data_IF_956199231108
#
_entry.id   IF_956199231108
#
_cell.length_a   1.000
_cell.length_b   1.000
_cell.length_c   1.000
_cell.angle_alpha   90.00
_cell.angle_beta   90.00
_cell.angle_gamma   90.00
#
_symmetry.space_group_name_H-M   'P 1'
#
loop_
_entity.id
_entity.type
_entity.pdbx_description
1 polymer ?
#
# COMPACT_ATOMS: atom_id res chain seq x y z
N UNK A 1 -26.70 -9.33 -33.30
CA UNK A 1 -26.46 -9.70 -34.63
C UNK A 1 -25.21 -10.18 -34.21
N UNK A 2 -25.15 -11.60 -34.33
CA UNK A 2 -23.86 -12.07 -34.64
C UNK A 2 -23.16 -12.06 -35.75
N UNK A 3 -21.82 -11.62 -35.70
CA UNK A 3 -20.78 -11.54 -36.54
C UNK A 3 -20.53 -12.91 -36.74
N UNK A 4 -20.49 -13.50 -37.96
CA UNK A 4 -20.29 -14.84 -38.32
C UNK A 4 -18.93 -14.52 -39.17
N UNK A 5 -17.92 -15.00 -38.83
CA UNK A 5 -16.66 -15.11 -39.11
C UNK A 5 -16.57 -16.10 -39.82
N UNK A 6 -16.49 -15.88 -41.03
CA UNK A 6 -16.44 -16.95 -42.15
C UNK A 6 -14.63 -17.47 -41.80
N UNK A 7 -14.69 -19.01 -41.38
CA UNK A 7 -13.78 -19.78 -40.95
C UNK A 7 -12.48 -19.65 -42.44
N UNK A 8 -12.61 -19.78 -43.50
CA UNK A 8 -11.59 -19.60 -44.37
C UNK A 8 -12.49 -18.37 -45.84
N UNK A 9 -12.24 -17.44 -45.55
CA UNK A 9 -12.63 -16.30 -46.46
C UNK A 9 -11.89 -16.40 -47.76
N UNK A 10 -10.61 -16.48 -47.74
CA UNK A 10 -9.93 -16.57 -48.70
C UNK A 10 -10.42 -18.20 -49.64
N UNK A 11 -10.58 -19.25 -49.26
CA UNK A 11 -11.07 -20.27 -49.84
C UNK A 11 -12.18 -20.11 -51.11
N UNK A 12 -13.04 -19.28 -49.90
CA UNK A 12 -14.83 -18.79 -50.01
C UNK A 12 -14.22 -17.92 -51.72
N UNK A 13 -13.53 -17.11 -51.48
CA UNK A 13 -12.76 -16.03 -53.00
C UNK A 13 -12.94 -16.42 -53.91
N UNK A 14 -11.92 -17.75 -54.10
CA UNK A 14 -11.00 -18.43 -54.99
C UNK A 14 -12.18 -19.27 -55.20
N UNK A 15 -13.06 -20.07 -54.65
CA UNK A 15 -14.32 -20.55 -55.66
C UNK A 15 -15.27 -19.81 -56.15
N UNK A 16 -15.77 -18.85 -55.46
CA UNK A 16 -16.43 -17.80 -55.93
C UNK A 16 -15.78 -17.27 -57.40
N UNK A 17 -14.71 -17.39 -57.70
CA UNK A 17 -13.76 -16.51 -58.58
C UNK A 17 -13.86 -17.34 -59.64
N UNK A 18 -13.65 -18.58 -59.46
CA UNK A 18 -13.68 -20.10 -60.58
C UNK A 18 -15.18 -20.14 -61.13
N UNK A 19 -16.52 -20.06 -60.07
CA UNK A 19 -17.96 -19.85 -60.77
C UNK A 19 -17.97 -18.14 -61.44
N UNK A 20 -17.64 -17.56 -60.99
CA UNK A 20 -17.65 -16.35 -61.57
C UNK A 20 -16.73 -16.54 -63.56
N UNK A 21 -15.90 -16.86 -63.45
CA UNK A 21 -14.85 -16.55 -64.60
C UNK A 21 -15.13 -18.01 -65.36
N UNK A 22 -15.89 -18.79 -65.15
CA UNK A 22 -17.11 -19.56 -66.26
C UNK A 22 -18.50 -19.41 -66.33
N UNK A 23 -18.79 -17.95 -66.08
CA UNK A 23 -20.07 -17.46 -65.96
C UNK A 23 -21.23 -18.45 -65.74
N UNK A 24 -20.91 -19.51 -64.42
CA UNK A 24 -21.60 -20.55 -63.85
C UNK A 24 -22.27 -20.10 -62.25
N UNK A 25 -23.75 -20.00 -62.58
CA UNK A 25 -24.05 -19.61 -61.39
C UNK A 25 -24.05 -20.65 -59.80
N UNK A 26 -23.34 -20.72 -59.06
CA UNK A 26 -22.88 -21.20 -58.37
C UNK A 26 -24.27 -21.64 -57.29
N UNK A 27 -24.57 -22.85 -56.44
CA UNK A 27 -25.24 -23.22 -55.45
C UNK A 27 -25.22 -22.29 -54.03
N UNK A 28 -25.42 -20.87 -53.75
CA UNK A 28 -24.88 -20.24 -52.73
C UNK A 28 -25.38 -20.93 -51.32
N UNK A 29 -26.70 -22.11 -51.10
CA UNK A 29 -26.54 -22.86 -49.59
C UNK A 29 -25.57 -23.82 -49.53
N UNK A 30 -25.23 -24.01 -50.42
CA UNK A 30 -23.75 -25.44 -50.87
C UNK A 30 -22.45 -24.71 -50.29
N UNK A 31 -22.27 -23.71 -51.07
CA UNK A 31 -21.04 -22.92 -50.73
C UNK A 31 -21.16 -22.57 -49.25
N UNK A 32 -22.43 -21.60 -48.87
CA UNK A 32 -22.47 -20.75 -47.28
C UNK A 32 -22.56 -22.55 -46.03
N UNK A 33 -23.10 -23.60 -46.60
CA UNK A 33 -22.04 -24.80 -45.69
C UNK A 33 -20.87 -25.46 -45.70
N UNK A 34 -20.58 -25.10 -47.01
CA UNK A 34 -18.77 -25.73 -46.76
C UNK A 34 -18.16 -24.79 -46.55
N UNK A 35 -18.44 -23.65 -46.47
CA UNK A 35 -17.47 -22.90 -45.76
C UNK A 35 -17.63 -22.12 -44.25
N UNK A 36 -19.14 -22.85 -43.76
CA UNK A 36 -19.54 -22.19 -42.65
C UNK A 36 -19.60 -20.96 -42.67
N UNK A 37 -20.29 -20.10 -43.32
CA UNK A 37 -20.83 -18.72 -43.69
C UNK A 37 -22.47 -18.82 -43.68
N UNK A 38 -22.90 -17.71 -43.85
CA UNK A 38 -24.60 -16.96 -44.42
C UNK A 38 -24.43 -17.45 -45.62
N UNK A 39 -25.53 -18.07 -46.82
CA UNK A 39 -25.71 -17.62 -47.48
C UNK A 39 -25.94 -16.37 -48.67
N UNK A 40 -26.42 -15.21 -47.64
CA UNK A 40 -26.17 -13.57 -48.22
C UNK A 40 -25.11 -13.39 -48.22
N UNK A 41 -23.68 -14.11 -47.62
CA UNK A 41 -22.09 -13.43 -47.40
C UNK A 41 -21.92 -14.19 -49.07
N UNK A 42 -22.10 -15.32 -49.42
CA UNK A 42 -21.96 -15.94 -50.42
C UNK A 42 -22.71 -15.18 -51.89
N UNK A 43 -23.78 -15.13 -51.67
CA UNK A 43 -24.28 -14.15 -52.65
C UNK A 43 -23.84 -12.88 -53.04
N UNK A 44 -23.68 -11.81 -51.91
CA UNK A 44 -22.92 -10.74 -52.22
C UNK A 44 -21.30 -10.69 -52.28
N UNK A 45 -20.24 -11.80 -52.47
CA UNK A 45 -19.17 -11.74 -52.92
C UNK A 45 -19.49 -12.59 -54.54
N UNK A 46 -20.67 -13.27 -54.76
CA UNK A 46 -21.08 -13.69 -55.96
C UNK A 46 -21.15 -12.48 -56.71
N UNK A 47 -22.18 -11.57 -56.51
CA UNK A 47 -22.69 -10.27 -57.04
C UNK A 47 -22.23 -8.88 -57.29
N UNK A 48 -21.61 -8.94 -55.86
CA UNK A 48 -20.40 -7.95 -55.66
C UNK A 48 -18.86 -7.92 -56.66
N UNK A 49 -18.97 -7.19 -57.68
CA UNK A 49 -17.68 -7.23 -58.42
C UNK A 49 -16.70 -6.09 -57.51
N UNK A 50 -16.68 -5.57 -55.96
CA UNK A 50 -16.24 -4.59 -55.26
C UNK A 50 -15.36 -5.53 -54.31
N UNK A 51 -14.26 -5.08 -54.32
CA UNK A 51 -13.26 -5.43 -53.28
C UNK A 51 -13.52 -4.75 -52.25
N UNK A 52 -13.27 -5.84 -51.25
CA UNK A 52 -14.01 -5.15 -49.87
C UNK A 52 -13.29 -4.17 -49.78
N UNK A 53 -14.19 -3.25 -49.63
CA UNK A 53 -13.47 -2.03 -49.06
C UNK A 53 -13.35 -2.18 -47.52
N UNK A 54 -11.38 -2.17 -47.32
CA UNK A 54 -10.95 -1.76 -46.15
C UNK A 54 -11.89 -0.77 -44.85
N UNK A 55 -12.56 -1.53 -44.14
CA UNK A 55 -13.55 0.06 -43.14
C UNK A 55 -12.19 0.35 -43.27
N UNK A 56 -12.60 2.10 -43.47
CA UNK A 56 -11.45 2.88 -42.23
C UNK A 56 -11.54 2.58 -41.00
N UNK A 57 -10.31 2.87 -40.68
CA UNK A 57 -9.58 2.56 -38.99
C UNK A 57 -10.41 4.31 -38.48
N UNK A 58 -11.53 3.55 -37.54
CA UNK A 58 -12.48 4.91 -36.98
C UNK A 58 -10.86 4.99 -36.00
N UNK A 59 -10.26 6.61 -36.09
CA UNK A 59 -9.34 6.67 -35.00
C UNK A 59 -9.98 6.92 -33.54
N UNK A 60 -9.38 5.91 -32.53
CA UNK A 60 -9.51 5.80 -31.08
C UNK A 60 -9.74 7.16 -30.22
N UNK A 61 -10.39 7.42 -29.56
CA UNK A 61 -10.08 8.39 -28.70
C UNK A 61 -9.09 8.18 -27.87
N UNK A 62 -8.43 7.55 -27.58
CA UNK A 62 -7.37 7.60 -27.21
C UNK A 62 -6.20 7.52 -27.38
N UNK A 63 -5.98 7.50 -29.11
CA UNK A 63 -4.82 7.81 -30.09
C UNK A 63 -4.36 8.99 -29.92
N UNK A 64 -4.60 10.11 -29.04
CA UNK A 64 -4.74 11.42 -28.82
C UNK A 64 -3.44 11.19 -27.53
N UNK A 65 -3.74 10.35 -26.45
CA UNK A 65 -3.01 9.88 -25.23
C UNK A 65 -1.97 8.55 -25.23
N UNK A 66 -1.63 8.29 -26.85
CA UNK A 66 -0.70 7.29 -26.84
C UNK A 66 0.38 7.13 -26.99
N UNK A 67 1.14 8.48 -27.03
CA UNK A 67 2.30 8.67 -26.71
C UNK A 67 2.79 8.67 -25.03
N UNK A 68 1.71 9.26 -24.16
CA UNK A 68 1.93 9.17 -22.71
C UNK A 68 1.55 8.01 -21.93
N UNK A 69 0.42 7.25 -22.83
CA UNK A 69 0.38 5.71 -22.12
C UNK A 69 1.46 5.20 -22.25
N UNK A 70 2.06 4.94 -23.67
CA UNK A 70 3.31 4.23 -24.10
C UNK A 70 4.60 4.94 -22.80
N UNK A 71 4.52 5.78 -22.72
CA UNK A 71 5.81 6.66 -21.63
C UNK A 71 5.30 5.75 -20.18
N UNK A 72 3.71 5.84 -20.17
CA UNK A 72 3.70 5.79 -18.27
C UNK A 72 3.39 3.48 -18.33
N UNK A 73 3.55 3.20 -19.60
CA UNK A 73 3.57 1.69 -19.72
C UNK A 73 5.46 1.23 -19.55
N UNK A 74 6.46 2.13 -19.82
CA UNK A 74 7.28 1.98 -19.95
C UNK A 74 7.86 1.95 -18.20
N UNK A 75 6.68 2.43 -17.21
CA UNK A 75 7.38 2.32 -15.98
C UNK A 75 6.86 1.20 -15.13
N UNK A 76 8.12 0.39 -14.41
CA UNK A 76 7.86 -1.02 -14.05
C UNK A 76 6.73 -0.93 -12.99
N UNK A 77 5.85 -2.35 -12.79
CA UNK A 77 4.66 -2.58 -12.69
C UNK A 77 3.51 -1.98 -12.55
N UNK A 78 3.58 -0.74 -13.50
CA UNK A 78 2.09 0.70 -14.05
C UNK A 78 0.86 -0.66 -14.35
N UNK A 79 -0.04 -0.49 -14.12
CA UNK A 79 -1.03 -1.60 -14.28
C UNK A 79 -2.28 -0.38 -15.32
N UNK A 80 -2.58 -1.42 -16.45
CA UNK A 80 -3.64 -0.78 -17.54
C UNK A 80 -4.90 0.36 -16.70
N UNK A 81 -5.50 -0.22 -15.38
CA UNK A 81 -6.31 0.31 -14.80
C UNK A 81 -5.78 1.62 -14.05
N UNK A 82 -4.25 1.71 -13.34
CA UNK A 82 -3.75 2.45 -13.13
C UNK A 82 -4.05 3.56 -13.89
N UNK A 83 -3.38 3.73 -15.19
CA UNK A 83 -3.24 4.88 -16.11
C UNK A 83 -4.43 5.22 -16.43
N UNK A 84 -5.65 4.19 -16.57
CA UNK A 84 -6.68 4.79 -16.98
C UNK A 84 -7.76 5.59 -15.72
N UNK A 85 -7.27 5.58 -14.28
CA UNK A 85 -7.43 6.46 -13.32
C UNK A 85 -6.62 8.04 -13.64
N UNK A 86 -5.36 7.39 -13.86
CA UNK A 86 -4.95 8.84 -13.82
C UNK A 86 -5.07 10.00 -14.76
N UNK A 87 -5.39 9.25 -16.35
CA UNK A 87 -6.02 10.01 -17.36
C UNK A 87 -7.09 10.69 -17.35
N UNK A 88 -8.03 9.72 -16.23
CA UNK A 88 -9.19 10.70 -15.78
C UNK A 88 -9.20 11.64 -14.94
N UNK A 89 -8.04 11.89 -14.49
CA UNK A 89 -8.02 12.37 -13.10
C UNK A 89 -7.23 13.85 -13.95
N UNK A 90 -6.12 13.65 -15.05
CA UNK A 90 -5.37 14.61 -15.69
C UNK A 90 -6.34 15.20 -16.75
N UNK A 91 -7.20 14.55 -17.15
CA UNK A 91 -8.13 15.01 -18.47
C UNK A 91 -9.58 14.86 -17.48
N UNK A 92 -9.77 15.32 -16.80
CA UNK A 92 -10.99 15.37 -16.00
C UNK A 92 -12.67 15.64 -17.14
N UNK A 93 -12.11 16.64 -17.91
CA UNK A 93 -13.43 16.89 -19.02
C UNK A 93 -13.25 16.34 -20.09
N UNK A 94 -12.63 15.28 -20.14
CA UNK A 94 -12.55 14.93 -21.40
C UNK A 94 -13.02 13.65 -21.58
N UNK A 95 -13.60 12.68 -22.54
CA UNK A 95 -14.17 11.14 -22.73
C UNK A 95 -13.52 10.61 -23.00
N UNK A 96 -12.68 10.19 -21.93
CA UNK A 96 -11.34 8.86 -22.43
C UNK A 96 -12.02 7.93 -22.43
N UNK A 97 -13.71 7.23 -22.47
CA UNK A 97 -14.29 5.87 -22.37
C UNK A 97 -13.81 5.40 -21.03
N UNK A 98 -14.24 3.93 -21.22
CA UNK A 98 -13.69 3.14 -20.47
C UNK A 98 -12.65 2.70 -20.08
N UNK A 99 -12.06 2.29 -18.75
CA UNK A 99 -10.84 0.71 -18.52
C UNK A 99 -11.22 -0.41 -19.36
N UNK A 100 -12.14 -0.75 -19.79
CA UNK A 100 -11.92 -1.77 -20.80
C UNK A 100 -11.32 -1.47 -22.11
N UNK A 101 -11.85 -0.20 -22.59
CA UNK A 101 -11.70 0.41 -24.00
C UNK A 101 -10.00 0.66 -23.85
N UNK A 102 -10.03 1.26 -23.00
CA UNK A 102 -8.44 1.00 -22.67
C UNK A 102 -7.29 0.00 -22.79
N UNK A 103 -7.66 -0.88 -22.27
CA UNK A 103 -7.23 -2.36 -21.96
C UNK A 103 -7.43 -2.50 -23.52
N UNK A 104 -8.11 -2.29 -24.36
CA UNK A 104 -8.73 -3.35 -25.34
C UNK A 104 -7.30 -2.59 -26.97
N UNK A 105 -7.12 -1.08 -26.18
CA UNK A 105 -6.31 -0.19 -27.06
C UNK A 105 -5.12 -1.06 -26.71
N UNK A 106 -4.47 -1.49 -25.60
CA UNK A 106 -3.22 -1.66 -25.50
C UNK A 106 -2.82 -2.81 -26.13
N UNK A 107 -3.55 -3.65 -26.27
CA UNK A 107 -3.64 -4.88 -26.85
C UNK A 107 -3.67 -4.83 -28.19
N UNK A 108 -4.79 -4.12 -28.53
CA UNK A 108 -4.54 -4.02 -30.31
C UNK A 108 -3.78 -3.51 -30.65
N UNK A 109 -3.02 -2.15 -29.80
CA UNK A 109 -1.34 -1.66 -30.20
C UNK A 109 -0.38 -2.75 -29.83
N UNK A 110 -0.54 -3.19 -29.55
CA UNK A 110 0.79 -4.59 -28.92
C UNK A 110 1.85 -3.97 -27.98
N UNK A 111 0.94 -2.47 -26.94
CA UNK A 111 2.02 -1.87 -26.29
C UNK A 111 2.02 -2.71 -25.06
N UNK A 112 1.69 -4.10 -25.01
CA UNK A 112 2.25 -5.01 -23.99
C UNK A 112 1.88 -6.22 -23.80
N UNK A 113 2.72 -7.47 -23.40
CA UNK A 113 2.91 -8.76 -24.02
C UNK A 113 1.17 -9.28 -22.45
N UNK A 114 0.89 -10.45 -23.11
CA UNK A 114 0.23 -11.27 -22.48
C UNK A 114 1.11 -12.31 -21.48
N UNK A 115 0.43 -12.17 -19.93
CA UNK A 115 1.43 -12.94 -18.76
C UNK A 115 0.14 -14.30 -18.58
N UNK A 116 0.60 -15.57 -18.81
CA UNK A 116 0.55 -16.79 -18.59
C UNK A 116 -0.87 -17.02 -17.25
N UNK A 117 -2.12 -17.32 -17.16
CA UNK A 117 -2.80 -17.59 -15.98
C UNK A 117 -2.66 -19.14 -15.30
N UNK A 118 -2.46 -18.87 -14.06
CA UNK A 118 -1.63 -19.96 -13.04
C UNK A 118 -3.31 -20.33 -12.30
N UNK A 119 -3.80 -21.40 -12.17
CA UNK A 119 -4.99 -21.74 -11.11
C UNK A 119 -4.87 -22.21 -10.15
N UNK A 120 -5.44 -21.45 -8.80
CA UNK A 120 -5.43 -21.08 -7.77
C UNK A 120 -6.92 -21.43 -6.94
N UNK A 121 -7.13 -22.27 -6.16
CA UNK A 121 -8.37 -22.03 -5.58
C UNK A 121 -8.68 -20.96 -4.51
N UNK A 122 -10.01 -20.32 -4.62
CA UNK A 122 -10.82 -19.63 -4.19
C UNK A 122 -11.02 -19.83 -2.52
N UNK A 123 -10.45 -18.67 -1.66
CA UNK A 123 -10.98 -18.88 -0.33
C UNK A 123 -11.62 -17.83 0.21
N UNK A 124 -12.54 -18.23 0.65
CA UNK A 124 -13.28 -16.82 1.39
C UNK A 124 -13.55 -17.07 3.08
N UNK A 125 -14.30 -15.98 3.61
CA UNK A 125 -14.26 -15.58 5.18
C UNK A 125 -15.49 -15.01 5.23
N UNK A 126 -15.62 -15.11 7.09
CA UNK A 126 -16.86 -14.63 7.63
C UNK A 126 -16.78 -13.17 7.59
N UNK A 127 -17.79 -12.34 7.74
CA UNK A 127 -17.66 -10.92 8.10
C UNK A 127 -17.12 -10.67 9.56
N UNK A 128 -16.11 -9.55 9.95
CA UNK A 128 -15.40 -9.24 10.82
C UNK A 128 -13.91 -10.39 11.00
N UNK A 129 -14.20 -11.33 10.50
CA UNK A 129 -13.29 -12.81 10.88
C UNK A 129 -11.50 -12.16 10.51
N UNK A 130 -11.31 -11.77 9.49
CA UNK A 130 -10.12 -11.58 9.40
C UNK A 130 -9.90 -10.82 8.29
N UNK A 131 -8.72 -9.69 8.94
CA UNK A 131 -7.84 -8.58 8.20
C UNK A 131 -6.57 -9.44 7.83
N UNK A 132 -6.36 -9.55 6.13
CA UNK A 132 -5.21 -9.55 5.89
C UNK A 132 -4.15 -8.05 5.88
N UNK A 133 -2.48 -7.96 5.89
CA UNK A 133 -2.12 -6.99 5.54
C UNK A 133 -0.50 -7.65 5.16
N UNK A 134 0.13 -6.53 4.51
CA UNK A 134 1.31 -6.71 4.30
C UNK A 134 1.90 -4.81 3.83
N UNK A 135 3.12 -5.13 3.74
CA UNK A 135 3.69 -3.69 2.91
C UNK A 135 3.97 -4.16 0.98
N UNK A 136 3.91 -3.19 0.88
CA UNK A 136 4.28 -2.67 -0.92
C UNK A 136 5.32 -1.65 -0.59
N UNK A 137 6.63 -2.25 -0.56
CA UNK A 137 7.97 -1.73 -0.04
C UNK A 137 8.64 -1.19 -1.39
N UNK A 138 9.58 0.05 -0.78
CA UNK A 138 10.28 0.50 -1.57
C UNK A 138 9.97 0.99 -2.84
N UNK A 139 8.77 1.42 -2.99
CA UNK A 139 8.28 2.66 -3.97
C UNK A 139 9.16 4.11 -4.10
N UNK A 140 9.57 3.95 -5.20
CA UNK A 140 10.80 5.40 -5.54
C UNK A 140 9.96 5.77 -6.65
N UNK A 141 9.37 7.48 -6.42
CA UNK A 141 8.90 7.96 -6.94
C UNK A 141 10.03 9.66 -7.28
N UNK A 142 9.67 10.67 -8.51
CA UNK A 142 10.52 11.24 -8.69
C UNK A 142 9.10 12.60 -8.41
N UNK A 143 9.33 13.71 -7.24
CA UNK A 143 8.69 14.84 -7.79
C UNK A 143 8.53 15.74 -8.94
N UNK A 144 7.59 16.80 -8.61
CA UNK A 144 7.89 17.59 -10.27
C UNK A 144 9.39 18.25 -10.43
N UNK A 145 10.28 18.93 -9.38
CA UNK A 145 11.64 19.45 -9.25
C UNK A 145 12.66 17.97 -9.59
N UNK A 146 12.58 16.86 -10.05
CA UNK A 146 13.25 15.53 -9.78
C UNK A 146 14.14 15.24 -8.65
N UNK A 147 13.40 15.30 -7.34
CA UNK A 147 13.94 15.04 -5.78
C UNK A 147 13.19 13.50 -5.98
N UNK A 148 14.04 12.53 -5.55
CA UNK A 148 13.92 10.74 -5.80
C UNK A 148 13.00 11.10 -3.79
N UNK A 149 11.89 10.35 -3.87
CA UNK A 149 10.80 10.15 -2.78
C UNK A 149 10.86 8.50 -2.57
N UNK A 150 11.72 7.88 -1.32
CA UNK A 150 11.62 6.30 -1.40
C UNK A 150 10.64 6.32 -0.27
N UNK A 151 9.52 5.77 -0.59
CA UNK A 151 8.34 5.14 0.90
C UNK A 151 7.86 3.79 0.60
N UNK A 152 7.10 3.29 1.54
CA UNK A 152 6.31 2.48 1.45
C UNK A 152 4.96 2.46 1.95
N UNK A 153 4.20 1.44 1.58
CA UNK A 153 3.13 1.69 1.39
C UNK A 153 2.19 0.26 2.45
N UNK A 154 1.69 0.37 3.32
CA UNK A 154 1.19 -0.40 4.49
C UNK A 154 -0.37 -1.17 3.42
N UNK A 155 -0.54 -2.23 3.22
CA UNK A 155 -1.83 -2.17 2.77
C UNK A 155 -2.32 -3.41 3.51
N UNK A 156 -3.51 -3.25 3.93
CA UNK A 156 -4.90 -3.80 4.35
C UNK A 156 -5.69 -4.21 3.87
N UNK A 157 -6.43 -5.62 4.42
CA UNK A 157 -7.53 -5.60 3.26
C UNK A 157 -8.58 -6.62 4.39
N UNK A 158 -9.67 -6.35 4.84
CA UNK A 158 -10.86 -6.94 5.24
C UNK A 158 -11.11 -8.34 4.24
N UNK A 159 -11.28 -9.40 4.88
CA UNK A 159 -11.43 -10.74 3.88
C UNK A 159 -12.38 -11.13 3.14
N UNK A 160 -13.46 -10.23 3.88
CA UNK A 160 -15.10 -10.89 3.72
C UNK A 160 -15.62 -9.57 2.69
N UNK A 161 -15.80 -8.02 2.62
CA UNK A 161 -16.02 -7.37 1.98
C UNK A 161 -14.81 -6.75 0.95
N UNK A 162 -13.53 -7.33 1.17
CA UNK A 162 -12.07 -6.49 0.36
C UNK A 162 -12.30 -5.39 0.83
N UNK A 163 -12.57 -4.91 1.29
CA UNK A 163 -12.50 -3.11 2.30
C UNK A 163 -10.82 -3.12 2.20
N UNK A 164 -10.39 -2.03 1.19
CA UNK A 164 -9.34 -2.15 1.46
C UNK A 164 -8.42 -0.26 2.05
N UNK A 165 -7.49 -0.73 2.94
CA UNK A 165 -7.33 0.46 3.62
C UNK A 165 -5.20 0.42 3.26
N UNK A 166 -4.77 1.90 2.87
CA UNK A 166 -3.36 2.12 2.34
C UNK A 166 -2.86 3.09 2.98
N UNK A 167 -1.66 2.83 3.52
CA UNK A 167 -1.52 4.59 4.64
C UNK A 167 0.04 3.90 3.94
N UNK A 168 0.45 5.51 4.22
CA UNK A 168 1.92 5.74 3.75
C UNK A 168 2.41 5.65 4.95
N UNK A 169 4.10 5.09 4.97
CA UNK A 169 4.75 5.23 5.73
C UNK A 169 6.63 5.38 5.19
N UNK A 170 7.21 5.89 5.82
CA UNK A 170 8.86 6.16 5.35
C UNK A 170 9.24 4.74 5.72
N UNK A 171 9.46 4.45 6.78
CA UNK A 171 9.60 3.42 7.31
C UNK A 171 8.92 1.91 7.76
N UNK A 172 9.53 0.74 7.63
CA UNK A 172 8.30 -0.55 7.85
C UNK A 172 8.49 -1.25 9.07
N UNK A 173 9.38 -0.35 10.36
CA UNK A 173 9.99 -1.08 11.65
C UNK A 173 8.57 -1.70 12.27
N UNK A 174 8.90 -2.42 13.49
CA UNK A 174 7.73 -3.50 14.20
C UNK A 174 6.82 -1.76 14.47
N UNK A 175 6.90 -0.63 14.81
CA UNK A 175 6.49 0.70 15.52
C UNK A 175 5.44 1.04 14.16
N UNK A 176 6.41 0.84 12.72
CA UNK A 176 5.28 1.51 11.87
C UNK A 176 4.18 0.94 11.63
N UNK A 177 4.17 -0.81 11.99
CA UNK A 177 3.28 -2.00 11.57
C UNK A 177 2.19 -1.50 12.63
N UNK A 178 2.59 -1.62 13.85
CA UNK A 178 1.49 -1.13 15.37
C UNK A 178 0.53 -0.20 14.85
N UNK A 179 1.69 1.15 14.34
CA UNK A 179 0.80 2.42 14.27
C UNK A 179 0.02 2.13 13.31
N UNK A 180 0.28 1.54 12.20
CA UNK A 180 -0.46 1.72 10.60
C UNK A 180 -1.51 0.94 11.14
N UNK A 181 -1.37 -0.35 11.51
CA UNK A 181 -2.51 -1.01 12.18
C UNK A 181 -3.73 -0.73 13.26
N UNK A 182 -3.30 0.39 13.82
CA UNK A 182 -4.27 1.38 14.86
C UNK A 182 -4.90 1.99 13.95
N UNK A 183 -4.30 3.02 13.01
CA UNK A 183 -4.69 3.85 11.72
C UNK A 183 -6.04 2.66 11.19
N UNK A 184 -5.35 1.63 10.39
CA UNK A 184 -6.88 0.86 9.92
C UNK A 184 -7.88 0.37 10.65
N UNK A 185 -7.73 0.18 12.12
CA UNK A 185 -8.58 -0.21 12.91
C UNK A 185 -9.69 1.10 13.16
N UNK A 186 -9.28 2.12 13.17
CA UNK A 186 -9.54 3.70 13.02
C UNK A 186 -10.72 3.97 11.54
N UNK A 187 -10.07 3.81 10.75
CA UNK A 187 -10.24 3.70 9.69
C UNK A 187 -11.86 2.54 9.03
N UNK A 188 -11.60 1.26 9.88
CA UNK A 188 -12.74 0.16 9.59
C UNK A 188 -13.46 0.78 10.81
N UNK A 189 -13.48 1.46 11.79
CA UNK A 189 -14.15 1.21 12.93
C UNK A 189 -14.09 0.56 13.61
N UNK A 190 -13.70 -0.54 14.07
CA UNK A 190 -13.36 -1.28 14.82
C UNK A 190 -11.97 -2.18 14.73
N UNK A 191 -11.87 -3.63 15.09
CA UNK A 191 -11.12 -4.78 15.20
C UNK A 191 -11.03 -6.02 14.95
N UNK A 192 -10.67 -6.60 13.82
CA UNK A 192 -10.91 -8.06 13.20
C UNK A 192 -10.89 -9.02 14.51
N UNK A 193 -11.29 -10.36 14.24
CA UNK A 193 -10.90 -11.67 14.83
C UNK A 193 -9.38 -11.86 14.73
N UNK A 194 -8.97 -11.89 13.79
CA UNK A 194 -7.44 -12.12 13.29
C UNK A 194 -6.88 -11.32 12.17
N UNK A 195 -5.53 -11.27 12.39
CA UNK A 195 -4.85 -10.60 11.76
C UNK A 195 -3.58 -11.48 10.88
N UNK A 196 -3.89 -11.49 9.50
CA UNK A 196 -2.91 -12.27 9.10
C UNK A 196 -2.36 -11.90 8.39
N UNK A 197 -0.67 -11.80 7.96
CA UNK A 197 -0.02 -11.49 7.21
C UNK A 197 1.04 -12.60 7.23
N UNK A 198 2.40 -12.69 6.45
CA UNK A 198 3.44 -13.15 6.02
C UNK A 198 4.51 -13.34 7.37
N UNK A 199 5.73 -13.74 6.75
CA UNK A 199 6.42 -13.88 8.00
C UNK A 199 7.44 -12.27 7.73
N UNK A 200 6.86 -11.49 7.95
CA UNK A 200 7.37 -10.07 8.16
C UNK A 200 8.65 -10.37 9.41
N UNK A 201 10.04 -10.08 8.65
CA UNK A 201 11.04 -9.23 9.47
C UNK A 201 11.16 -8.47 10.76
N UNK A 202 10.11 -7.42 10.75
CA UNK A 202 9.52 -6.36 11.41
C UNK A 202 8.69 -6.77 13.14
N UNK A 203 8.33 -7.88 12.83
CA UNK A 203 7.55 -8.34 13.51
C UNK A 203 7.92 -9.86 13.99
N UNK A 204 8.26 -10.61 13.31
CA UNK A 204 8.89 -12.14 13.09
C UNK A 204 10.27 -12.46 13.18
N UNK A 205 10.59 -12.95 14.37
CA UNK A 205 11.99 -13.12 14.38
C UNK A 205 12.59 -14.40 13.43
N UNK A 206 13.27 -13.54 12.97
CA UNK A 206 13.68 -14.93 11.55
C UNK A 206 14.11 -16.04 11.83
N UNK A 207 14.76 -16.21 13.10
CA UNK A 207 15.63 -17.87 13.89
C UNK A 207 14.59 -18.64 14.06
N UNK A 208 13.77 -18.13 15.19
CA UNK A 208 12.58 -18.74 15.84
C UNK A 208 11.29 -18.70 15.09
N UNK A 209 11.18 -18.23 13.85
CA UNK A 209 9.76 -17.66 13.46
C UNK A 209 9.04 -17.65 14.00
N UNK A 210 8.81 -16.78 15.32
CA UNK A 210 8.15 -16.78 16.09
C UNK A 210 7.73 -15.00 16.04
N UNK A 211 6.30 -14.39 16.50
CA UNK A 211 6.09 -12.86 16.64
C UNK A 211 6.84 -12.71 17.67
N UNK A 212 7.39 -11.28 18.08
CA UNK A 212 8.71 -10.65 18.89
C UNK A 212 7.56 -10.50 20.16
N UNK A 213 7.87 -10.52 21.19
CA UNK A 213 7.19 -10.29 22.26
C UNK A 213 6.47 -8.91 22.33
N UNK A 214 7.07 -7.83 22.10
CA UNK A 214 6.32 -6.32 21.84
C UNK A 214 4.95 -6.33 21.01
N UNK A 215 4.79 -6.75 19.92
CA UNK A 215 4.00 -7.66 18.93
C UNK A 215 3.00 -8.50 19.67
N UNK A 216 3.44 -9.70 20.23
CA UNK A 216 2.56 -10.08 20.96
C UNK A 216 1.61 -9.67 21.98
N UNK A 217 2.44 -8.56 22.63
CA UNK A 217 1.73 -7.60 23.31
C UNK A 217 0.91 -6.90 22.98
N UNK A 218 1.20 -6.14 22.17
CA UNK A 218 0.54 -5.05 20.88
C UNK A 218 -0.65 -5.95 20.19
N UNK A 219 -0.61 -7.04 19.82
CA UNK A 219 -1.75 -8.02 19.22
C UNK A 219 -2.94 -8.23 20.44
N UNK A 220 -2.63 -8.67 21.61
CA UNK A 220 -3.38 -8.97 23.16
C UNK A 220 -3.89 -7.42 23.21
N UNK A 221 -3.15 -6.72 23.65
CA UNK A 221 -3.85 -5.35 23.83
C UNK A 221 -4.98 -4.76 23.28
N UNK A 222 -5.11 -5.03 21.91
CA UNK A 222 -5.65 -5.05 20.44
C UNK A 222 -7.08 -5.52 20.81
N UNK A 223 -7.11 -6.70 21.66
CA UNK A 223 -7.86 -8.35 21.79
C UNK A 223 -8.34 -8.74 19.93
N UNK A 224 -7.09 -8.74 19.73
CA UNK A 224 -7.42 -9.90 18.26
C UNK A 224 -6.14 -11.12 18.44
N UNK A 225 -6.30 -11.54 17.18
CA UNK A 225 -5.14 -12.68 17.28
C UNK A 225 -4.17 -12.72 15.99
N UNK A 226 -2.87 -12.82 15.95
CA UNK A 226 -2.00 -13.04 14.65
C UNK A 226 -2.05 -14.40 13.99
N UNK A 227 -1.89 -14.34 13.61
CA UNK A 227 -1.46 -15.92 12.34
C UNK A 227 -0.26 -15.32 11.25
N UNK A 228 0.18 -16.48 10.76
CA UNK A 228 1.06 -16.03 9.81
C UNK A 228 0.97 -16.89 8.80
N UNK A 229 1.08 -16.70 7.64
CA UNK A 229 0.63 -17.28 6.31
C UNK A 229 1.49 -18.73 6.49
N UNK A 230 1.14 -19.91 5.95
CA UNK A 230 2.32 -21.06 5.82
C UNK A 230 2.79 -20.83 4.87
N UNK A 231 4.43 -21.22 5.22
CA UNK A 231 5.39 -21.08 4.14
C UNK A 231 5.19 -22.22 2.64
N UNK A 232 5.35 -21.52 2.04
CA UNK A 232 4.83 -22.21 -0.03
C UNK A 232 3.19 -22.25 -0.25
N UNK A 233 2.07 -21.31 1.19
CA UNK A 233 1.09 -21.46 1.03
C UNK A 233 0.20 -20.02 0.20
N UNK A 234 1.26 -19.25 -0.67
CA UNK A 234 0.97 -17.91 -1.36
C UNK A 234 -0.70 -18.05 -1.11
N UNK A 235 -1.79 -18.84 -1.76
CA UNK A 235 -2.96 -18.62 -2.11
C UNK A 235 -4.13 -18.26 -0.34
N UNK A 236 -3.16 -18.24 0.95
CA UNK A 236 -3.70 -17.78 1.93
C UNK A 236 -3.92 -16.49 2.16
N UNK A 237 -2.60 -15.88 1.25
CA UNK A 237 -2.04 -14.47 1.43
C UNK A 237 -3.12 -13.86 0.09
N UNK A 238 -3.50 -14.41 -0.60
CA UNK A 238 -4.54 -13.49 -2.57
C UNK A 238 -4.98 -12.29 -2.67
N UNK A 239 -5.60 -12.53 -0.88
CA UNK A 239 -6.38 -11.42 -1.00
C UNK A 239 -5.71 -9.65 -0.71
N UNK A 240 -4.77 -9.50 -0.17
CA UNK A 240 -3.92 -8.39 0.16
C UNK A 240 -3.02 -8.33 -1.19
N UNK A 241 -1.79 -10.08 -1.20
CA UNK A 241 -1.59 -9.42 -2.67
C UNK A 241 -2.35 -8.51 -4.13
N UNK A 242 -3.88 -9.41 -4.02
CA UNK A 242 -4.59 -8.50 -5.06
C UNK A 242 -4.81 -6.94 -4.35
N UNK A 243 -4.32 -6.48 -3.47
CA UNK A 243 -4.30 -5.49 -2.99
C UNK A 243 -3.60 -4.57 -3.27
N UNK A 244 -2.37 -5.40 -3.21
CA UNK A 244 -1.33 -4.77 -3.75
C UNK A 244 -1.36 -4.42 -5.35
N UNK A 245 -2.34 -4.75 -5.98
CA UNK A 245 -2.15 -3.89 -7.31
C UNK A 245 -2.82 -2.92 -7.46
N UNK A 246 -3.63 -2.20 -6.59
CA UNK A 246 -4.33 -1.21 -6.71
C UNK A 246 -3.13 -0.11 -5.74
N UNK A 247 -2.36 -0.17 -5.23
CA UNK A 247 -1.39 0.56 -4.87
C UNK A 247 -0.40 0.84 -6.17
N UNK A 248 0.13 0.09 -7.29
CA UNK A 248 0.54 0.27 -8.34
C UNK A 248 -0.09 1.52 -9.41
N UNK A 249 -1.24 1.95 -9.08
CA UNK A 249 -2.12 3.03 -9.57
C UNK A 249 -1.30 4.20 -8.92
N UNK A 250 -0.37 4.29 -8.27
CA UNK A 250 0.40 5.65 -7.64
C UNK A 250 1.66 5.57 -8.70
N UNK A 251 2.08 4.73 -9.15
CA UNK A 251 3.34 5.03 -10.25
C UNK A 251 3.41 5.70 -11.94
N UNK A 252 1.60 5.84 -12.19
CA UNK A 252 1.46 7.24 -12.75
C UNK A 252 1.68 8.41 -12.64
N UNK A 253 1.46 8.61 -10.99
CA UNK A 253 1.81 9.73 -10.56
C UNK A 253 3.48 10.48 -10.54
N UNK A 254 4.34 9.37 -10.86
CA UNK A 254 5.49 9.91 -11.19
C UNK A 254 5.82 10.99 -12.12
N UNK A 255 6.60 12.29 -11.34
CA UNK A 255 6.64 13.27 -11.61
C UNK A 255 5.48 14.15 -11.64
N UNK A 256 4.25 14.20 -11.05
CA UNK A 256 3.22 14.83 -10.77
C UNK A 256 2.91 15.24 -9.44
N UNK A 257 3.68 14.95 -8.49
CA UNK A 257 3.39 15.78 -7.26
C UNK A 257 4.68 16.57 -6.67
N UNK A 258 4.23 17.46 -6.14
CA UNK A 258 5.31 18.40 -4.98
C UNK A 258 5.72 17.63 -3.76
N UNK A 259 5.05 17.40 -3.00
CA UNK A 259 5.26 17.75 -1.20
C UNK A 259 5.16 15.72 -1.20
N UNK A 260 5.83 15.48 0.36
CA UNK A 260 4.96 13.98 0.73
C UNK A 260 3.43 14.51 0.98
N UNK A 261 2.98 15.19 1.48
CA UNK A 261 1.45 15.33 1.65
C UNK A 261 0.97 15.74 0.33
N UNK A 262 1.13 15.30 -0.61
CA UNK A 262 0.66 15.13 -1.87
C UNK A 262 0.61 13.74 -2.66
N UNK A 263 1.09 12.89 -2.27
CA UNK A 263 1.71 11.42 -1.88
C UNK A 263 0.70 11.20 -0.99
N UNK A 264 0.63 11.12 0.23
CA UNK A 264 -0.62 11.26 0.85
C UNK A 264 -2.21 11.66 0.39
N UNK A 265 -2.29 12.31 0.02
CA UNK A 265 -3.51 12.47 -1.07
C UNK A 265 -3.61 11.72 -1.91
N UNK A 266 -2.47 11.63 -2.62
CA UNK A 266 -2.47 10.36 -4.38
C UNK A 266 -3.41 8.81 -3.34
N UNK A 267 -2.36 8.36 -2.35
CA UNK A 267 -2.39 7.02 -2.11
C UNK A 267 -4.13 6.97 -1.21
N UNK A 268 -4.52 8.27 -0.11
CA UNK A 268 -5.82 8.51 -0.09
C UNK A 268 -7.01 8.25 -1.27
N UNK A 269 -6.51 8.99 -2.59
CA UNK A 269 -7.27 9.12 -3.33
C UNK A 269 -7.95 7.52 -3.94
N UNK A 270 -6.16 6.76 -4.38
CA UNK A 270 -6.52 5.11 -5.09
C UNK A 270 -7.18 4.68 -3.72
N UNK A 271 -6.90 4.36 -2.33
CA UNK A 271 -7.77 4.22 -1.61
C UNK A 271 -9.28 3.99 -2.09
N UNK A 272 -9.72 5.19 -1.82
CA UNK A 272 -11.10 5.27 -2.09
C UNK A 272 -11.38 4.79 -3.22
N UNK A 273 -10.97 4.89 -4.68
CA UNK A 273 -11.28 4.62 -5.96
C UNK A 273 -11.34 3.07 -5.87
N UNK A 274 -10.01 2.46 -5.70
CA UNK A 274 -9.95 0.68 -5.09
C UNK A 274 -11.23 0.56 -4.18
N UNK A 275 -12.26 0.83 -3.20
CA UNK A 275 -13.17 0.94 -2.48
C UNK A 275 -14.74 1.10 -3.40
N UNK A 276 -14.40 2.14 -4.24
CA UNK A 276 -15.80 2.38 -4.88
C UNK A 276 -15.90 1.64 -6.39
N UNK A 277 -14.87 0.75 -6.69
CA UNK A 277 -14.96 0.30 -7.78
C UNK A 277 -15.62 -1.36 -7.60
N UNK A 278 -16.52 -1.88 -8.88
CA UNK A 278 -16.93 -3.21 -8.45
C UNK A 278 -15.83 -4.35 -8.33
N UNK A 279 -15.65 -5.14 -7.41
CA UNK A 279 -14.50 -6.20 -7.30
C UNK A 279 -14.82 -7.20 -8.11
N UNK A 280 -13.75 -7.96 -9.29
CA UNK A 280 -13.81 -8.67 -9.62
C UNK A 280 -14.46 -10.15 -9.07
N UNK A 281 -13.74 -10.65 -7.66
CA UNK A 281 -14.45 -11.07 -7.16
C UNK A 281 -16.10 -11.56 -6.14
N UNK A 282 -16.38 -10.06 -6.12
CA UNK A 282 -18.09 -10.09 -4.61
C UNK A 282 -19.00 -9.64 -6.27
N UNK A 283 -18.34 -8.80 -7.40
CA UNK A 283 -19.13 -7.97 -8.56
C UNK A 283 -20.05 -6.98 -7.76
N UNK A 284 -19.30 -6.85 -6.42
CA UNK A 284 -20.00 -4.99 -6.29
C UNK A 284 -18.55 -4.47 -5.37
N UNK A 285 -19.09 -3.48 -5.23
CA UNK A 285 -17.71 -2.49 -4.85
C UNK A 285 -17.34 -2.87 -3.25
N UNK A 286 -16.14 -2.74 -2.64
CA UNK A 286 -15.95 -3.10 -1.19
C UNK A 286 -16.56 -2.29 -0.16
N UNK A 287 -16.76 -0.84 -0.75
CA UNK A 287 -17.53 -0.33 0.32
C UNK A 287 -18.91 -0.49 0.85
N UNK A 288 -19.63 -1.04 -0.43
CA UNK A 288 -21.37 -1.54 0.33
C UNK A 288 -21.12 -2.70 1.11
N UNK A 289 -20.43 -3.53 0.90
CA UNK A 289 -20.26 -4.99 1.61
C UNK A 289 -19.20 -4.56 3.14
N UNK A 290 -18.41 -3.70 2.68
CA UNK A 290 -18.13 -3.15 3.82
C UNK A 290 -18.89 -2.34 5.27
N UNK A 291 -20.26 -1.69 4.72
CA UNK A 291 -21.30 -1.35 5.20
C UNK A 291 -21.76 -2.68 6.52
N UNK A 292 -21.98 -3.71 6.19
CA UNK A 292 -22.31 -4.76 6.95
C UNK A 292 -21.00 -5.40 7.47
N UNK A 293 -19.68 -5.90 7.08
CA UNK A 293 -18.61 -6.52 7.72
C UNK A 293 -18.35 -5.47 8.58
N UNK A 294 -18.67 -4.25 9.00
CA UNK A 294 -18.17 -3.18 9.77
C UNK A 294 -19.09 -3.45 11.39
N UNK A 295 -20.29 -4.14 11.56
CA UNK A 295 -21.26 -4.43 12.80
C UNK A 295 -20.71 -5.53 13.20
N UNK A 296 -19.82 -6.78 12.38
CA UNK A 296 -19.05 -7.42 13.07
C UNK A 296 -17.68 -7.73 13.37
N UNK A 297 -17.07 -6.19 13.43
CA UNK A 297 -15.61 -6.51 13.88
C UNK A 297 -15.89 -6.12 15.28
N UNK A 298 -14.93 -5.99 16.59
CA UNK A 298 -15.31 -5.78 17.50
C UNK A 298 -14.56 -4.35 17.83
N UNK A 299 -15.46 -3.94 19.36
CA UNK A 299 -15.06 -2.41 19.49
C UNK A 299 -13.67 -1.93 19.51
N UNK A 300 -13.19 -0.85 18.97
CA UNK A 300 -12.04 0.18 19.74
C UNK A 300 -11.31 -0.13 21.08
N UNK A 301 -10.27 -0.52 20.93
CA UNK A 301 -9.29 -0.03 22.34
C UNK A 301 -9.53 0.86 22.38
N UNK A 302 -9.70 1.37 24.20
CA UNK A 302 -9.65 2.77 24.60
C UNK A 302 -8.35 3.58 23.91
N UNK A 303 -8.85 4.51 23.73
CA UNK A 303 -8.05 5.99 23.01
C UNK A 303 -6.62 6.08 23.64
N UNK A 304 -6.62 6.22 24.89
CA UNK A 304 -5.18 6.12 25.30
C UNK A 304 -4.52 5.24 25.15
N UNK A 305 -5.14 3.67 24.89
CA UNK A 305 -4.13 2.91 25.19
C UNK A 305 -3.49 3.03 23.27
N UNK A 306 -4.53 3.38 22.48
CA UNK A 306 -4.52 3.40 21.01
C UNK A 306 -3.05 4.47 20.85
N UNK A 307 -3.42 5.42 21.35
CA UNK A 307 -2.29 7.09 21.96
C UNK A 307 -1.11 6.48 21.85
N UNK A 308 -0.99 5.87 22.89
CA UNK A 308 0.46 5.07 23.47
C UNK A 308 0.98 4.01 21.88
N UNK A 309 0.36 3.18 21.37
CA UNK A 309 0.84 2.66 20.56
C UNK A 309 1.55 3.78 18.79
N UNK A 310 0.82 4.59 18.91
CA UNK A 310 0.54 5.51 18.08
C UNK A 310 1.86 6.71 18.51
N UNK A 311 1.84 6.94 19.02
CA UNK A 311 3.09 7.68 19.43
C UNK A 311 4.57 6.68 19.06
N UNK A 312 5.66 7.45 18.76
CA UNK A 312 6.92 6.93 18.47
C UNK A 312 7.93 6.45 20.11
N UNK A 313 6.79 5.68 20.40
CA UNK A 313 7.61 5.00 21.97
C UNK A 313 8.81 4.44 21.59
N UNK A 314 9.66 4.86 21.96
CA UNK A 314 10.92 4.18 21.86
C UNK A 314 11.63 3.72 23.34
N UNK A 315 11.39 2.81 23.75
CA UNK A 315 12.16 2.07 24.93
C UNK A 315 13.93 2.35 24.86
N UNK A 316 13.99 2.63 26.18
CA UNK A 316 15.79 2.69 26.19
C UNK A 316 15.95 2.14 27.70
N UNK A 317 17.25 1.85 28.23
CA UNK A 317 17.73 1.35 29.42
C UNK A 317 18.37 2.74 30.09
N UNK A 318 18.47 3.77 30.96
CA UNK A 318 19.22 4.40 31.62
C UNK A 318 20.10 3.75 31.96
N UNK A 319 21.46 4.60 31.61
CA UNK A 319 22.90 4.29 32.21
C UNK A 319 23.17 4.61 33.41
N UNK A 320 24.01 3.71 33.61
CA UNK A 320 24.93 4.17 34.82
C UNK A 320 25.26 5.29 35.67
N UNK A 321 25.56 6.29 34.38
CA UNK A 321 25.63 7.92 34.09
C UNK A 321 24.32 8.40 34.60
N UNK A 322 23.05 8.02 34.70
CA UNK A 322 21.57 8.33 34.65
C UNK A 322 21.45 9.00 33.16
N UNK A 323 21.74 8.66 32.20
CA UNK A 323 21.57 9.21 30.53
C UNK A 323 20.63 8.40 29.97
N UNK A 324 19.58 8.66 29.10
CA UNK A 324 19.23 7.91 27.87
C UNK A 324 19.75 8.93 26.66
N UNK A 325 19.28 7.68 26.01
CA UNK A 325 20.68 8.20 24.33
C UNK A 325 18.79 7.94 23.29
N UNK A 326 18.49 9.12 22.66
CA UNK A 326 17.46 9.25 21.81
C UNK A 326 18.12 10.18 20.42
N UNK A 327 18.31 9.27 19.33
CA UNK A 327 18.14 9.93 18.06
C UNK A 327 19.64 10.67 18.24
N UNK A 328 21.24 10.39 18.77
CA UNK A 328 22.24 10.52 18.63
C UNK A 328 22.78 11.49 20.05
N UNK A 329 21.70 11.80 20.62
CA UNK A 329 22.19 12.96 21.73
C UNK A 329 21.56 12.16 22.76
N UNK A 330 22.41 12.24 24.08
CA UNK A 330 22.04 11.95 25.28
C UNK A 330 21.46 12.73 26.48
N UNK A 331 20.20 12.78 27.47
CA UNK A 331 19.41 13.27 27.93
C UNK A 331 19.64 12.79 29.31
N UNK A 332 19.45 13.42 30.57
CA UNK A 332 19.51 13.43 32.04
C UNK A 332 18.23 12.77 32.39
N UNK A 333 18.37 11.54 33.57
CA UNK A 333 17.15 11.27 34.25
C UNK A 333 17.54 11.25 35.15
N UNK A 334 16.63 11.53 36.39
CA UNK A 334 16.69 10.90 37.64
C UNK A 334 17.78 9.84 37.83
N UNK A 335 18.73 9.77 38.79
CA UNK A 335 19.80 8.61 39.26
C UNK A 335 18.78 7.07 39.76
N UNK A 336 17.47 7.65 40.06
CA UNK A 336 16.65 6.28 40.78
C UNK A 336 15.80 5.68 39.70
N UNK A 337 16.36 5.84 38.42
CA UNK A 337 15.82 4.60 37.29
C UNK A 337 17.06 4.42 36.58
N UNK A 338 17.88 4.01 37.04
CA UNK A 338 19.45 3.71 36.25
C UNK A 338 19.31 2.18 36.39
N UNK A 339 19.34 1.82 35.30
CA UNK A 339 19.11 0.39 34.71
C UNK A 339 17.75 -0.06 34.73
N UNK A 340 17.03 1.05 35.00
CA UNK A 340 15.10 0.56 34.40
C UNK A 340 15.36 1.32 33.10
N UNK A 341 14.01 0.12 32.78
CA UNK A 341 13.46 0.65 31.26
C UNK A 341 12.33 1.18 31.25
N UNK A 342 13.02 2.46 30.14
CA UNK A 342 12.11 4.02 30.40
C UNK A 342 11.21 4.01 29.12
N UNK A 343 10.48 4.21 28.72
CA UNK A 343 9.68 5.00 27.14
C UNK A 343 9.86 6.27 26.82
N UNK A 344 10.23 6.40 25.59
CA UNK A 344 10.57 8.06 25.26
C UNK A 344 9.51 8.58 23.97
N UNK A 345 9.09 9.34 24.10
CA UNK A 345 7.66 10.21 23.70
C UNK A 345 8.38 11.38 22.71
N UNK A 346 8.59 12.04 21.39
CA UNK A 346 8.24 13.30 21.39
C UNK A 346 7.30 13.98 21.32
N UNK A 347 7.31 14.84 22.14
CA UNK A 347 5.54 15.68 21.58
C UNK A 347 6.39 16.95 21.28
N UNK A 348 5.95 17.36 19.80
CA UNK A 348 6.73 18.43 19.06
C UNK A 348 7.87 18.86 19.38
N UNK A 349 8.51 19.93 20.26
CA UNK A 349 9.61 20.23 20.82
C UNK A 349 10.46 19.66 22.02
N UNK A 350 9.34 18.88 22.56
CA UNK A 350 9.70 17.88 23.90
C UNK A 350 10.28 16.52 24.20
N UNK A 351 10.96 16.07 23.97
CA UNK A 351 11.25 14.66 24.72
C UNK A 351 10.39 14.11 26.61
N UNK A 352 9.53 13.62 26.14
CA UNK A 352 8.98 13.54 27.41
C UNK A 352 9.33 11.70 27.67
N UNK A 353 9.82 11.40 28.93
CA UNK A 353 10.33 10.59 29.21
C UNK A 353 9.30 9.55 30.72
N UNK A 354 8.84 8.47 29.93
CA UNK A 354 7.78 7.55 31.00
C UNK A 354 8.68 6.47 31.64
N UNK A 355 8.12 6.17 32.72
CA UNK A 355 8.68 4.99 33.73
C UNK A 355 7.18 4.30 34.06
N UNK A 356 6.37 3.02 34.14
CA UNK A 356 5.40 2.48 34.51
C UNK A 356 4.17 3.44 33.84
N UNK A 357 4.03 4.15 32.96
CA UNK A 357 3.45 5.10 32.14
C UNK A 357 3.30 6.51 32.90
N UNK A 358 4.00 6.73 34.43
CA UNK A 358 3.79 7.82 34.73
C UNK A 358 5.19 8.72 33.89
N UNK A 359 4.72 9.79 33.17
CA UNK A 359 5.82 11.04 32.95
C UNK A 359 7.11 10.91 33.93
N UNK A 360 7.84 10.99 33.99
CA UNK A 360 9.26 11.03 35.27
C UNK A 360 10.57 12.29 34.57
N UNK A 361 10.79 12.54 33.21
CA UNK A 361 11.42 13.83 33.22
C UNK A 361 10.72 14.03 31.58
N UNK A 362 10.99 15.66 31.48
CA UNK A 362 10.87 16.01 29.64
C UNK A 362 12.26 16.94 29.50
N UNK A 363 12.31 17.23 28.54
CA UNK A 363 13.68 17.87 28.13
C UNK A 363 13.13 18.54 26.77
N UNK A 364 13.68 19.91 26.34
CA UNK A 364 13.76 20.24 25.09
C UNK A 364 14.62 19.10 24.25
N UNK A 365 14.36 19.38 23.04
CA UNK A 365 15.25 18.79 22.08
C UNK A 365 15.83 19.85 21.78
N UNK A 366 17.63 19.06 22.20
CA UNK A 366 18.68 20.08 21.70
C UNK A 366 19.63 19.54 20.85
N UNK A 367 20.51 20.21 19.81
CA UNK A 367 21.43 19.94 19.12
C UNK A 367 22.81 19.44 20.54
N UNK A 368 22.90 19.92 21.50
CA UNK A 368 24.13 19.55 22.39
C UNK A 368 24.07 17.99 22.41
N UNK A 369 25.34 17.08 22.29
CA UNK A 369 25.28 15.91 22.12
C UNK A 369 25.21 15.05 23.94
N UNK A 370 25.39 16.10 24.85
CA UNK A 370 24.73 15.73 26.07
C UNK A 370 24.18 16.78 27.13
N UNK A 371 23.00 16.67 27.63
CA UNK A 371 22.04 17.05 28.07
C UNK A 371 21.81 16.81 29.84
N UNK A 372 22.54 17.71 30.31
CA UNK A 372 22.17 16.95 31.75
C UNK A 372 21.26 18.19 32.30
N UNK A 373 20.52 17.70 32.71
CA UNK A 373 19.66 18.39 34.18
C UNK A 373 20.40 18.42 35.32
N UNK A 374 20.39 20.06 35.69
CA UNK A 374 21.16 20.60 36.96
C UNK A 374 20.71 19.50 38.24
N UNK A 375 19.37 19.32 38.29
CA UNK A 375 18.82 18.28 39.55
C UNK A 375 18.92 17.29 39.50
N UNK A 376 18.99 16.76 38.30
CA UNK A 376 19.54 15.19 38.04
C UNK A 376 21.11 14.86 38.55
N UNK A 377 21.64 15.91 38.11
CA UNK A 377 23.19 15.54 38.37
C UNK A 377 22.88 15.72 39.57
N UNK A 378 22.82 16.96 40.47
CA UNK A 378 22.78 17.42 41.95
C UNK A 378 22.24 15.87 42.82
N UNK A 379 21.08 15.17 42.11
CA UNK A 379 20.61 13.97 42.73
C UNK A 379 21.41 12.86 43.02
N UNK A 380 22.45 12.82 41.76
CA UNK A 380 23.24 11.97 41.16
C UNK A 380 24.67 12.30 42.12
N UNK A 381 25.11 13.14 42.86
CA UNK A 381 26.04 13.54 43.28
C UNK A 381 25.50 13.15 45.16
N UNK A 382 24.66 13.79 45.69
CA UNK A 382 24.17 13.28 46.60
C UNK A 382 24.20 11.64 47.10
N UNK A 383 23.17 10.92 45.94
CA UNK A 383 23.67 9.21 46.28
C UNK A 383 25.23 8.94 46.22
N UNK A 384 26.69 9.70 45.64
CA UNK A 384 27.45 9.62 45.39
C UNK A 384 28.07 9.79 47.17
N UNK A 385 27.39 11.41 47.52
CA UNK A 385 28.53 12.04 48.66
C UNK A 385 27.53 12.48 49.38
N UNK A 386 26.52 11.54 50.38
CA UNK A 386 25.63 11.60 51.14
C UNK A 386 26.23 12.70 52.41
N UNK A 387 27.16 12.96 52.87
CA UNK A 387 27.46 13.39 53.67
C UNK A 387 28.32 15.17 53.45
N UNK A 388 27.73 15.61 52.05
CA UNK A 388 28.01 17.03 51.61
C UNK A 388 26.93 17.98 51.37
N UNK A 389 27.15 18.92 51.64
CA UNK A 389 26.12 20.04 52.08
C UNK A 389 25.33 20.59 50.96
N UNK A 390 24.34 21.04 50.58
CA UNK A 390 23.67 21.22 49.58
C UNK A 390 24.20 22.00 48.70
N UNK A 391 24.68 23.21 49.30
CA UNK A 391 25.98 24.20 49.16
C UNK A 391 26.88 23.69 48.35
N UNK A 392 27.80 23.17 48.56
CA UNK A 392 28.78 22.14 47.91
C UNK A 392 28.48 21.53 46.96
N UNK A 393 27.18 20.14 46.52
CA UNK A 393 26.52 19.51 45.74
C UNK A 393 26.32 21.19 44.74
N UNK A 394 25.67 21.92 44.84
CA UNK A 394 25.22 22.70 43.38
C UNK A 394 26.85 23.59 43.14
N UNK A 395 27.32 24.05 44.07
CA UNK A 395 29.04 24.58 43.35
C UNK A 395 29.24 22.93 42.54
N UNK A 396 29.70 22.13 43.18
CA UNK A 396 30.30 21.21 42.34
C UNK A 396 29.54 20.49 41.28
N UNK A 397 28.33 20.82 40.64
CA UNK A 397 27.11 20.30 40.24
C UNK A 397 27.41 21.80 38.87
N UNK A 398 27.99 22.83 39.24
CA UNK A 398 27.78 23.63 38.28
C UNK A 398 28.91 23.79 37.74
N UNK A 399 29.81 23.59 38.35
CA UNK A 399 31.51 23.30 37.44
C UNK A 399 31.33 22.18 36.75
N UNK A 400 30.97 21.10 36.91
CA UNK A 400 30.79 19.89 36.16
C UNK A 400 29.85 20.31 34.83
N UNK A 401 28.89 21.05 35.16
CA UNK A 401 27.83 21.25 34.31
C UNK A 401 28.59 21.87 32.70
N UNK A 402 29.47 22.91 33.64
CA UNK A 402 30.01 24.18 32.62
C UNK A 402 30.86 23.72 31.78
N UNK A 403 32.00 22.24 32.29
CA UNK A 403 32.47 21.75 32.11
C UNK A 403 32.18 20.83 30.60
N UNK A 404 31.24 19.95 31.04
CA UNK A 404 30.37 19.37 29.80
C UNK A 404 30.05 20.18 29.00
N UNK A 405 29.32 21.17 29.11
CA UNK A 405 29.18 22.23 27.77
C UNK A 405 29.94 22.38 27.26
N UNK A 406 31.43 22.67 27.39
CA UNK A 406 32.43 22.93 26.65
C UNK A 406 33.17 21.87 26.02
N UNK A 407 32.68 20.89 25.76
CA UNK A 407 32.64 19.62 26.01
C UNK A 407 31.51 18.99 24.07
N UNK A 408 30.40 19.23 24.40
CA UNK A 408 29.40 18.91 23.76
C UNK A 408 29.03 19.81 23.03
#
# INVERSE_FOLDING_TARGET
>A
MEVYIVKDLEKLLQEVTIYKMNDIKPNYSELARLHDCDRRTVKKYFEDNKETKERKKQDSKLDKYKEEIQSKLGIPGVTASGIYHYLKDKYSSEDIGSASNLRAYILKNKLREKKKNEFHPRYETEYGKQLQFDWKEDIILKNKTGDLFTFNVFSATLCASRFHVFIYSKNKTRIDVERCLINTFEIIGGVPEELLTDNMSSIVNTKTHEFDKEFKSFVKDMDTKARKCKVRHSYTKGKVESSNRFINWIKPYDGEFETEDDLVKIIQKIMKKANDEPNDTTGVPPIMLYQKEREYLKPLPNEKLMTEYKNDTISTTVSNSGLIYYKGIRYSVSPDYVNKKVFLTQIGNKLCIYYNKNLIKEHTISEKKINYDKEDYICGLKQLIPKASEEELEKKAKEQLELLDKIS
#
